data_IF_407530890829
#
_entry.id   IF_407530890829
#
_cell.length_a   1.000
_cell.length_b   1.000
_cell.length_c   1.000
_cell.angle_alpha   90.00
_cell.angle_beta   90.00
_cell.angle_gamma   90.00
#
_symmetry.space_group_name_H-M   'P 1'
#
loop_
_entity.id
_entity.type
_entity.pdbx_description
1 polymer ?
#
# COMPACT_ATOMS: atom_id res chain seq x y z
N UNK A 1 -2.79 9.46 -1.09
CA UNK A 1 -1.90 10.32 -0.04
C UNK A 1 -2.07 10.03 1.40
N UNK A 2 -2.93 9.24 1.83
CA UNK A 2 -2.54 8.94 3.75
C UNK A 2 -1.56 7.99 3.67
N UNK A 3 -0.89 6.87 2.64
CA UNK A 3 -0.08 6.28 2.83
C UNK A 3 1.13 7.35 2.70
N UNK A 4 1.54 8.11 1.84
CA UNK A 4 2.38 8.95 2.29
C UNK A 4 2.27 9.28 3.59
N UNK A 5 1.30 10.06 3.86
CA UNK A 5 1.98 10.39 4.93
C UNK A 5 2.48 9.56 6.09
N UNK A 6 1.47 8.43 6.47
CA UNK A 6 2.11 7.49 7.27
C UNK A 6 3.50 6.71 6.91
N UNK A 7 3.77 6.89 5.65
CA UNK A 7 5.75 6.87 5.41
C UNK A 7 6.03 7.75 6.09
N UNK A 8 5.62 9.20 5.86
CA UNK A 8 6.07 10.14 6.26
C UNK A 8 6.22 9.76 8.42
N UNK A 9 5.08 9.63 8.82
CA UNK A 9 5.10 9.41 10.27
C UNK A 9 6.03 8.41 10.18
N UNK A 10 6.40 6.76 9.71
CA UNK A 10 7.21 5.92 9.76
C UNK A 10 8.99 6.92 9.80
N UNK A 11 9.10 7.40 8.67
CA UNK A 11 10.85 7.79 8.73
C UNK A 11 10.86 8.52 9.65
N UNK A 12 9.95 9.61 10.65
CA UNK A 12 9.74 10.82 11.02
C UNK A 12 10.08 9.70 12.65
N UNK A 13 9.61 8.53 12.94
CA UNK A 13 9.97 7.63 14.09
C UNK A 13 10.80 6.64 13.78
N UNK A 14 11.64 6.65 12.74
CA UNK A 14 13.23 6.09 12.78
C UNK A 14 12.78 4.45 12.45
N UNK A 15 11.20 4.49 12.08
CA UNK A 15 11.49 3.06 11.41
C UNK A 15 11.08 2.53 9.74
N UNK A 16 11.31 3.66 9.30
CA UNK A 16 11.92 3.74 7.62
C UNK A 16 13.33 4.81 8.00
N UNK A 17 14.65 4.49 7.73
CA UNK A 17 15.81 4.67 7.81
C UNK A 17 16.08 5.41 6.63
N UNK A 18 15.48 5.11 5.47
CA UNK A 18 16.17 5.51 3.91
C UNK A 18 15.02 4.98 3.07
N UNK A 19 14.67 5.80 2.22
CA UNK A 19 13.48 4.96 1.46
C UNK A 19 13.71 4.20 0.83
N UNK A 20 14.97 4.54 0.29
CA UNK A 20 15.43 3.47 -0.78
C UNK A 20 16.29 2.09 -0.18
N UNK A 21 15.94 2.11 0.90
CA UNK A 21 16.19 0.70 1.65
C UNK A 21 14.98 -0.33 0.99
N UNK A 22 15.67 -1.55 0.42
CA UNK A 22 14.39 -3.05 0.28
C UNK A 22 13.70 -3.22 1.30
N UNK A 23 12.16 -3.32 1.36
CA UNK A 23 11.20 -3.64 2.23
C UNK A 23 11.75 -4.90 2.70
N UNK A 24 11.90 -5.69 2.22
CA UNK A 24 12.40 -7.15 2.69
C UNK A 24 13.47 -6.75 3.46
N UNK A 25 14.21 -6.00 3.78
CA UNK A 25 15.13 -5.86 5.00
C UNK A 25 14.84 -5.28 6.03
N UNK A 26 13.20 -4.92 6.16
CA UNK A 26 12.56 -4.82 7.31
C UNK A 26 11.33 -5.45 7.55
N UNK A 27 10.62 -6.26 6.89
CA UNK A 27 9.67 -7.13 6.46
C UNK A 27 9.69 -8.09 5.63
N UNK A 28 10.63 -9.24 6.30
CA UNK A 28 10.69 -10.42 5.94
C UNK A 28 9.33 -11.25 5.51
N UNK A 29 8.95 -12.08 4.62
CA UNK A 29 8.06 -12.86 4.66
C UNK A 29 6.48 -12.44 4.42
N UNK A 30 6.56 -11.00 3.85
CA UNK A 30 5.14 -10.78 3.54
C UNK A 30 4.95 -10.54 2.52
N UNK A 31 5.30 -11.24 1.32
CA UNK A 31 5.38 -11.01 -0.16
C UNK A 31 6.65 -10.27 -0.85
N UNK A 32 7.51 -9.85 -0.08
CA UNK A 32 8.98 -9.21 -0.96
C UNK A 32 10.50 -9.96 -1.18
N UNK A 33 9.99 -11.30 -0.66
CA UNK A 33 10.56 -12.46 -1.11
C UNK A 33 11.46 -13.09 -2.10
N UNK A 34 10.75 -12.82 -3.14
CA UNK A 34 10.58 -13.25 -4.57
C UNK A 34 12.09 -12.61 -5.06
N UNK A 35 12.80 -13.38 -5.96
CA UNK A 35 14.15 -12.57 -6.62
C UNK A 35 13.23 -11.62 -7.15
N UNK A 36 12.11 -11.32 -7.60
CA UNK A 36 11.60 -10.01 -8.21
C UNK A 36 11.53 -8.89 -7.98
N UNK A 37 10.61 -9.51 -6.50
CA UNK A 37 10.19 -8.44 -5.41
C UNK A 37 11.40 -8.16 -4.44
N UNK A 38 12.05 -8.68 -4.11
CA UNK A 38 13.33 -8.09 -3.04
C UNK A 38 13.78 -7.38 -3.33
N UNK A 39 14.16 -6.39 -4.37
CA UNK A 39 14.79 -4.90 -4.38
C UNK A 39 13.73 -4.15 -4.46
N UNK A 40 12.63 -4.33 -4.24
CA UNK A 40 11.44 -3.32 -3.89
C UNK A 40 11.82 -2.36 -3.12
N UNK A 41 11.85 -1.30 -3.29
CA UNK A 41 12.17 -0.27 -2.25
C UNK A 41 10.66 0.67 -1.59
N UNK A 42 10.55 1.42 -0.45
CA UNK A 42 9.74 2.09 -0.07
C UNK A 42 9.29 2.75 -1.06
N UNK A 43 10.78 3.81 -1.63
CA UNK A 43 10.24 4.87 -2.49
C UNK A 43 9.44 3.73 -4.05
N UNK A 44 9.31 2.98 -4.36
CA UNK A 44 9.39 2.45 -5.47
C UNK A 44 7.70 1.89 -5.07
N UNK A 45 7.32 1.65 -3.79
CA UNK A 45 5.77 1.48 -3.61
C UNK A 45 5.16 2.98 -3.43
N UNK A 46 6.10 3.86 -2.66
CA UNK A 46 5.14 5.39 -2.75
C UNK A 46 5.30 6.03 -4.00
N UNK A 47 6.07 5.87 -4.96
CA UNK A 47 5.83 6.61 -6.43
C UNK A 47 5.39 5.39 -7.28
N UNK A 48 4.64 4.22 -6.93
CA UNK A 48 3.91 3.45 -7.77
C UNK A 48 4.66 2.60 -8.99
N UNK A 49 6.21 2.62 -8.90
CA UNK A 49 6.81 2.28 -9.38
C UNK A 49 7.48 0.72 -9.45
N UNK A 50 6.89 -0.06 -8.16
CA UNK A 50 7.17 -1.04 -7.53
C UNK A 50 7.37 -2.43 -8.59
N UNK A 51 6.45 -2.73 -9.68
CA UNK A 51 6.45 -3.97 -10.59
C UNK A 51 6.09 -5.02 -9.34
N UNK A 52 5.71 -5.15 -8.51
CA UNK A 52 5.25 -6.08 -7.12
C UNK A 52 4.50 -6.90 -8.00
N UNK A 53 4.62 -8.04 -7.92
CA UNK A 53 4.08 -9.19 -8.26
C UNK A 53 3.44 -10.36 -6.69
N UNK A 54 2.14 -10.31 -6.67
CA UNK A 54 2.00 -11.33 -5.93
C UNK A 54 0.43 -11.78 -5.78
N UNK A 55 0.05 -11.97 -5.01
CA UNK A 55 -1.64 -11.68 -4.41
C UNK A 55 -1.81 -11.68 -3.25
N UNK A 56 -2.47 -10.15 -2.73
CA UNK A 56 -3.09 -10.01 -1.38
C UNK A 56 -4.60 -10.68 -1.02
N UNK A 57 -4.52 -10.88 -0.28
CA UNK A 57 -6.02 -11.22 0.68
C UNK A 57 -6.67 -12.09 -0.68
N UNK A 58 -6.40 -12.67 -1.35
CA UNK A 58 -6.92 -13.87 -2.66
C UNK A 58 -7.13 -12.57 -4.03
N UNK A 59 -6.21 -11.54 -4.16
CA UNK A 59 -6.24 -10.42 -5.06
C UNK A 59 -5.32 -10.42 -6.29
N UNK A 60 -5.06 -11.14 -7.05
CA UNK A 60 -3.15 -10.73 -7.81
C UNK A 60 -3.29 -9.58 -8.28
N UNK A 61 -2.23 -9.12 -8.74
CA UNK A 61 -1.69 -7.54 -8.80
C UNK A 61 -2.08 -7.85 -10.15
N UNK A 62 -2.35 -8.45 -11.00
CA UNK A 62 -2.06 -8.88 -12.58
C UNK A 62 -3.70 -8.21 -12.80
N UNK A 63 -5.04 -8.47 -11.92
CA UNK A 63 -6.11 -7.64 -11.89
C UNK A 63 -5.96 -6.43 -12.66
N UNK A 64 -4.98 -5.32 -12.28
CA UNK A 64 -5.02 -4.03 -12.74
C UNK A 64 -3.72 -3.50 -13.53
N UNK A 65 -3.16 -4.56 -13.95
CA UNK A 65 -2.14 -4.50 -14.72
C UNK A 65 -2.50 -3.73 -16.16
N UNK A 66 -2.24 -2.65 -16.72
CA UNK A 66 -2.89 -2.10 -18.17
C UNK A 66 -4.14 -0.77 -17.38
N UNK A 67 -4.24 -0.82 -15.93
CA UNK A 67 -5.29 -0.21 -15.59
C UNK A 67 -5.37 1.56 -16.26
N UNK A 68 -6.30 2.15 -17.06
CA UNK A 68 -6.28 3.25 -17.49
C UNK A 68 -6.13 4.08 -16.62
N UNK A 69 -5.28 5.29 -16.18
CA UNK A 69 -5.97 6.52 -15.35
C UNK A 69 -6.32 7.34 -15.90
N UNK A 70 -7.22 8.49 -15.92
CA UNK A 70 -7.68 9.78 -15.98
C UNK A 70 -6.54 10.70 -16.83
N UNK A 71 -5.70 10.47 -16.27
CA UNK A 71 -4.04 11.64 -16.58
C UNK A 71 -2.98 10.68 -17.20
N UNK A 72 -3.09 9.59 -17.78
CA UNK A 72 -2.28 8.87 -17.90
C UNK A 72 -2.86 8.69 -19.77
N UNK A 73 -1.37 9.50 -20.67
CA UNK A 73 -1.51 9.24 -22.12
C UNK A 73 -1.77 7.30 -22.17
N UNK A 74 -2.15 7.50 -23.34
CA UNK A 74 -2.73 5.78 -24.34
C UNK A 74 -1.73 5.62 -24.45
N UNK A 75 -0.70 4.93 -23.49
CA UNK A 75 0.22 4.04 -23.80
C UNK A 75 -0.46 2.73 -23.30
N UNK A 76 -0.91 2.00 -22.82
CA UNK A 76 -1.25 0.72 -22.83
C UNK A 76 -1.58 0.01 -23.94
N UNK A 77 -0.81 -0.87 -24.51
CA UNK A 77 -0.83 -1.98 -25.69
C UNK A 77 -1.80 -3.21 -25.23
N UNK A 78 -2.79 -3.18 -24.54
CA UNK A 78 -3.39 -3.71 -23.21
C UNK A 78 -4.78 -3.86 -22.91
N UNK A 79 -5.71 -4.66 -22.70
CA UNK A 79 -6.73 -4.07 -21.68
C UNK A 79 -6.51 -4.62 -19.81
N UNK A 80 -6.97 -4.11 -19.16
CA UNK A 80 -6.61 -3.93 -17.87
C UNK A 80 -6.91 -5.79 -17.05
N UNK A 81 -5.93 -6.33 -16.50
CA UNK A 81 -5.85 -7.61 -16.47
C UNK A 81 -5.19 -8.39 -17.10
N UNK A 82 -5.07 -7.87 -18.31
CA UNK A 82 -3.88 -8.29 -19.18
C UNK A 82 -2.64 -9.08 -18.95
N UNK A 83 -2.41 -10.25 -19.22
CA UNK A 83 -0.87 -10.46 -18.33
C UNK A 83 0.58 -9.61 -19.56
N UNK A 84 1.22 -8.98 -19.04
CA UNK A 84 2.05 -8.60 -19.42
C UNK A 84 3.94 -8.98 -18.87
N UNK A 85 5.06 -9.17 -19.10
CA UNK A 85 6.05 -8.95 -18.70
C UNK A 85 6.25 -7.68 -17.56
N UNK A 86 6.90 -8.16 -16.46
CA UNK A 86 7.09 -7.16 -15.43
C UNK A 86 8.52 -6.61 -15.70
N UNK A 87 8.39 -5.52 -15.32
CA UNK A 87 9.47 -4.24 -15.37
C UNK A 87 10.26 -4.16 -14.50
N UNK A 88 11.91 -4.42 -14.35
CA UNK A 88 12.22 -4.35 -12.82
C UNK A 88 11.79 -3.39 -12.30
N UNK A 89 11.90 -3.32 -10.61
CA UNK A 89 11.62 -2.57 -9.79
C UNK A 89 11.70 -1.17 -10.31
N UNK A 90 11.70 0.23 -9.77
CA UNK A 90 11.62 1.50 -10.32
C UNK A 90 11.92 1.99 -11.52
N UNK A 91 11.50 1.43 -12.62
CA UNK A 91 11.85 1.43 -13.94
C UNK A 91 10.71 1.87 -14.86
N UNK A 92 9.16 1.56 -14.18
CA UNK A 92 7.87 1.27 -14.67
C UNK A 92 7.07 1.81 -13.83
N UNK A 93 6.62 3.07 -14.12
CA UNK A 93 4.99 3.33 -13.53
C UNK A 93 3.50 2.91 -13.98
N UNK A 94 2.92 2.28 -12.76
CA UNK A 94 1.47 1.77 -13.17
C UNK A 94 0.72 1.57 -12.04
N UNK A 95 -0.50 3.10 -11.69
CA UNK A 95 -1.29 2.65 -11.15
C UNK A 95 -1.94 1.41 -10.78
N UNK A 96 -2.37 0.86 -9.42
CA UNK A 96 -2.19 -1.06 -9.21
C UNK A 96 -2.63 -0.63 -8.31
N UNK A 97 -4.17 -0.76 -7.77
CA UNK A 97 -4.68 -0.62 -6.46
C UNK A 97 -3.95 -1.71 -5.50
N UNK A 98 -3.75 -3.42 -5.67
CA UNK A 98 -3.13 -4.20 -5.66
C UNK A 98 -1.86 -4.01 -4.74
N UNK A 99 -1.16 -3.11 -5.64
CA UNK A 99 0.28 -2.45 -5.17
C UNK A 99 -0.04 -1.61 -3.83
N UNK A 100 -0.89 -0.69 -4.25
CA UNK A 100 -1.11 0.56 -2.95
C UNK A 100 -1.71 -0.45 -2.15
N UNK A 101 -2.47 -1.46 -1.89
CA UNK A 101 -2.57 -1.61 -0.68
C UNK A 101 -1.69 -2.89 -0.42
N UNK A 102 -0.65 -3.19 -1.56
CA UNK A 102 0.66 -3.84 -0.62
C UNK A 102 1.51 -2.93 0.59
N UNK A 103 1.44 -1.81 -0.27
CA UNK A 103 2.11 -0.61 0.88
C UNK A 103 1.62 -0.87 2.23
N UNK A 104 -0.01 -0.59 2.27
CA UNK A 104 -1.02 -0.19 3.18
C UNK A 104 -0.80 -1.42 4.20
N UNK A 105 -0.35 -2.73 3.18
CA UNK A 105 0.04 -3.90 4.62
C UNK A 105 1.07 -4.03 4.90
N UNK A 106 2.31 -3.42 4.10
CA UNK A 106 3.53 -3.12 4.95
C UNK A 106 3.91 -2.32 5.86
N UNK A 107 3.09 -1.34 5.86
CA UNK A 107 3.05 -0.19 6.94
C UNK A 107 2.64 -0.58 7.91
N UNK A 108 1.45 -1.15 8.12
CA UNK A 108 0.72 -1.90 9.35
C UNK A 108 1.57 -2.65 9.78
N UNK A 109 2.05 -3.65 9.26
CA UNK A 109 3.32 -4.33 9.59
C UNK A 109 4.35 -3.88 10.39
N UNK A 110 4.98 -2.55 9.65
CA UNK A 110 5.93 -1.78 9.96
C UNK A 110 5.81 -1.27 11.41
N UNK A 111 4.90 -0.98 11.49
CA UNK A 111 4.19 0.08 12.78
C UNK A 111 3.74 -1.05 14.42
N UNK A 112 3.11 -2.57 13.60
CA UNK A 112 2.90 -3.55 14.33
C UNK A 112 1.40 -2.90 14.95
N UNK A 113 1.05 -2.00 14.39
CA UNK A 113 -0.55 -1.64 14.62
C UNK A 113 -2.03 -1.07 13.47
N UNK A 114 -2.52 -1.22 13.69
CA UNK A 114 -3.55 -0.85 12.79
C UNK A 114 -3.60 0.32 12.39
N UNK A 115 -3.13 1.08 11.06
CA UNK A 115 -2.98 1.93 10.46
C UNK A 115 -4.63 3.12 10.70
N UNK A 116 -5.33 2.82 10.89
CA UNK A 116 -5.93 3.84 11.45
C UNK A 116 -5.94 4.58 13.15
N UNK A 117 -5.55 3.78 13.64
CA UNK A 117 -4.93 3.86 14.96
C UNK A 117 -3.86 5.01 14.78
N UNK A 118 -2.64 4.97 14.37
CA UNK A 118 -1.76 5.74 13.93
C UNK A 118 -1.69 6.68 13.34
N UNK A 119 -2.69 6.47 12.06
CA UNK A 119 -2.96 8.12 11.20
C UNK A 119 -4.15 9.16 12.71
N UNK A 120 -4.54 8.24 13.27
CA UNK A 120 -5.74 9.39 14.34
C UNK A 120 -4.82 9.52 15.17
N UNK A 121 -3.54 8.89 16.04
CA UNK A 121 -2.86 9.57 16.27
C UNK A 121 -1.66 10.87 15.85
N UNK A 122 -1.49 10.21 15.04
CA UNK A 122 0.85 11.20 14.37
C UNK A 122 -0.38 12.69 13.67
N UNK A 123 -1.96 11.70 13.30
CA UNK A 123 -2.07 12.94 11.74
C UNK A 123 -3.69 13.88 12.25
N UNK A 124 -5.17 12.83 12.83
CA UNK A 124 -5.85 13.36 12.60
C UNK A 124 -6.07 14.74 13.76
N UNK A 125 -5.73 13.19 15.12
CA UNK A 125 -5.62 14.52 16.52
C UNK A 125 -4.94 15.52 16.73
N UNK A 126 -4.04 15.50 16.12
CA UNK A 126 -2.75 17.18 16.30
C UNK A 126 -3.25 18.35 15.36
N UNK A 127 -4.29 18.07 14.18
CA UNK A 127 -4.72 19.05 13.20
C UNK A 127 -5.75 19.33 13.98
N UNK A 128 -6.30 18.79 14.67
CA UNK A 128 -8.07 18.97 15.58
C UNK A 128 -9.00 18.67 14.84
N UNK A 129 -8.63 17.14 13.90
CA UNK A 129 -9.80 17.24 12.71
C UNK A 129 -10.87 16.19 14.04
N UNK A 130 -12.18 16.04 13.27
CA UNK A 130 -13.23 15.12 13.68
C UNK A 130 -12.37 13.84 14.01
N UNK A 131 -13.18 12.92 14.83
CA UNK A 131 -13.12 11.50 14.93
C UNK A 131 -14.80 11.06 13.75
N UNK A 132 -14.64 11.55 13.31
CA UNK A 132 -16.14 10.80 12.60
C UNK A 132 -15.81 9.92 11.43
N UNK A 133 -14.18 10.16 10.83
CA UNK A 133 -14.01 9.28 9.63
C UNK A 133 -13.70 7.89 9.88
N UNK A 134 -13.72 7.19 8.90
CA UNK A 134 -13.82 5.89 9.03
C UNK A 134 -12.59 5.41 8.11
N UNK A 135 -12.04 4.10 8.43
CA UNK A 135 -10.82 3.81 7.56
C UNK A 135 -11.22 2.30 7.38
N UNK A 136 -12.19 1.98 6.44
CA UNK A 136 -12.66 0.57 6.53
C UNK A 136 -11.60 -0.50 5.45
N UNK A 137 -11.64 -1.78 5.61
CA UNK A 137 -10.80 -2.57 4.94
C UNK A 137 -11.51 -3.81 4.66
N UNK A 138 -11.48 -5.08 4.30
CA UNK A 138 -11.87 -5.55 3.37
C UNK A 138 -12.13 -7.08 4.27
N UNK A 139 -13.45 -7.42 4.07
CA UNK A 139 -14.02 -8.62 5.00
C UNK A 139 -13.14 -9.44 5.38
N UNK A 140 -11.87 -10.15 4.47
CA UNK A 140 -11.37 -10.94 4.26
C UNK A 140 -9.66 -10.61 4.68
N UNK A 141 -9.84 -9.28 5.23
CA UNK A 141 -7.86 -8.42 5.21
C UNK A 141 -8.28 -8.77 6.64
N UNK A 142 -8.23 -9.64 6.91
CA UNK A 142 -7.50 -9.94 9.08
C UNK A 142 -6.35 -10.57 8.74
N UNK A 143 -5.38 -10.18 9.91
CA UNK A 143 -4.03 -10.97 10.08
C UNK A 143 -3.88 -11.11 11.64
N UNK A 144 -2.70 -11.41 11.87
CA UNK A 144 -2.19 -12.23 13.08
C UNK A 144 -0.94 -10.83 12.95
N UNK A 145 -0.58 -9.83 13.75
CA UNK A 145 0.89 -9.38 13.75
C UNK A 145 1.21 -9.43 15.72
N UNK A 146 2.38 -9.77 15.84
CA UNK A 146 2.72 -10.32 17.76
C UNK A 146 1.22 -10.66 18.16
N UNK A 147 0.25 -11.34 18.13
CA UNK A 147 -0.53 -11.68 18.71
C UNK A 147 -1.80 -11.23 18.88
N UNK A 148 -1.31 -9.97 17.91
CA UNK A 148 -2.81 -9.15 17.71
C UNK A 148 -3.48 -9.22 16.40
N UNK A 149 -4.88 -9.66 16.30
CA UNK A 149 -5.67 -9.72 14.90
C UNK A 149 -6.09 -7.91 14.61
N UNK A 150 -5.67 -7.88 13.51
CA UNK A 150 -5.40 -6.58 12.79
C UNK A 150 -6.28 -6.79 11.57
N UNK A 151 -7.07 -5.98 10.93
CA UNK A 151 -7.57 -5.56 9.94
C UNK A 151 -7.00 -4.52 8.93
N UNK A 152 -5.93 -5.25 7.50
CA UNK A 152 -5.46 -4.47 6.52
C UNK A 152 -6.65 -3.50 5.96
N UNK A 153 -6.52 -2.38 6.18
CA UNK A 153 -6.71 -0.89 5.37
C UNK A 153 -6.70 -0.64 4.12
N UNK A 154 -7.18 -0.38 3.13
CA UNK A 154 -6.76 -0.24 1.68
C UNK A 154 -6.28 1.00 1.06
N UNK A 155 -5.16 1.11 0.63
CA UNK A 155 -4.93 2.85 0.06
C UNK A 155 -5.10 3.01 -0.88
N UNK A 156 -5.89 2.09 -1.91
CA UNK A 156 -6.83 1.99 -2.65
C UNK A 156 -8.34 1.97 -2.44
N UNK A 157 -9.13 2.09 -3.46
CA UNK A 157 -10.81 1.84 -3.55
C UNK A 157 -11.37 1.07 -4.10
N UNK A 158 -10.54 0.09 -4.60
CA UNK A 158 -11.09 -0.71 -5.58
C UNK A 158 -11.88 -1.68 -5.40
N UNK A 159 -12.10 -1.91 -4.22
CA UNK A 159 -13.06 -3.21 -3.90
C UNK A 159 -14.04 -2.58 -2.56
N UNK A 160 -14.37 -1.16 -2.36
CA UNK A 160 -15.20 -0.75 -1.62
C UNK A 160 -14.61 -0.38 -0.40
N UNK A 161 -13.38 -1.06 -0.09
CA UNK A 161 -12.54 -0.33 0.98
C UNK A 161 -11.91 1.28 0.69
N UNK A 162 -11.91 1.92 1.72
CA UNK A 162 -10.86 3.37 1.44
C UNK A 162 -11.28 4.17 3.31
N UNK A 163 -11.00 5.50 3.16
CA UNK A 163 -11.54 6.40 4.07
C UNK A 163 -12.46 7.07 3.39
N UNK A 164 -13.50 7.28 4.86
CA UNK A 164 -14.66 8.07 4.32
C UNK A 164 -14.65 8.81 5.60
N UNK A 165 -15.02 10.09 5.29
CA UNK A 165 -15.09 11.11 6.07
C UNK A 165 -16.61 11.76 5.55
N UNK A 166 -17.28 11.62 6.71
CA UNK A 166 -18.17 12.21 6.97
C UNK A 166 -18.06 13.74 7.15
N UNK A 167 -18.87 14.57 5.77
CA UNK A 167 -18.94 15.78 5.79
C UNK A 167 -19.82 16.24 7.33
N UNK A 168 -19.57 16.99 8.34
CA UNK A 168 -20.57 17.64 9.14
C UNK A 168 -21.09 19.05 8.77
#
# INVERSE_FOLDING_TARGET
>A
TYLALLAGVAVDAGLIRDVNEPVVARLPGIGFDSPHNAPITWQHLLQQTSEWEGSLFGVPDQVDRYRTVQYQPKAAQGRKGDPRPLQAPGSFWEYNDVRINQLSFALMHLFRRPLPEVFAEAITRPIGASDQWRWVGYDNAWVEVDGRRMQSVPGGTHWGGGVSIDSV
#
